data_IF_949892746102
#
_entry.id   IF_949892746102
#
_cell.length_a   1.000
_cell.length_b   1.000
_cell.length_c   1.000
_cell.angle_alpha   90.00
_cell.angle_beta   90.00
_cell.angle_gamma   90.00
#
_symmetry.space_group_name_H-M   'P 1'
#
loop_
_entity.id
_entity.type
_entity.pdbx_description
1 polymer ?
#
# COMPACT_ATOMS: atom_id res chain seq x y z
N UNK A 1 -5.14 8.84 -17.81
CA UNK A 1 -4.78 7.68 -16.72
C UNK A 1 -5.19 7.96 -15.86
N UNK A 2 -5.74 8.39 -15.27
CA UNK A 2 -5.70 8.84 -13.73
C UNK A 2 -5.74 7.67 -12.35
N UNK A 3 -6.36 6.92 -12.77
CA UNK A 3 -6.90 6.22 -11.74
C UNK A 3 -5.46 5.00 -11.13
N UNK A 4 -4.62 4.40 -12.16
CA UNK A 4 -3.54 3.65 -12.51
C UNK A 4 -2.42 4.79 -12.10
N UNK A 5 -2.37 5.93 -11.86
CA UNK A 5 -1.26 6.63 -11.22
C UNK A 5 -2.03 7.03 -9.61
N UNK A 6 -2.69 7.22 -9.53
CA UNK A 6 -3.44 7.50 -7.98
C UNK A 6 -2.91 5.62 -7.26
N UNK A 7 -3.51 4.86 -8.07
CA UNK A 7 -2.99 3.83 -7.39
C UNK A 7 -1.41 2.97 -6.90
N UNK A 8 -0.98 3.57 -7.73
CA UNK A 8 0.77 3.34 -7.54
C UNK A 8 1.15 4.06 -6.30
N UNK A 9 0.58 5.81 -6.39
CA UNK A 9 1.18 6.56 -5.27
C UNK A 9 0.65 5.94 -3.84
N UNK A 10 -1.11 5.32 -3.77
CA UNK A 10 -0.98 4.93 -2.98
C UNK A 10 -0.15 3.37 -2.33
N UNK A 11 0.42 2.61 -2.90
CA UNK A 11 1.30 1.66 -2.96
C UNK A 11 2.32 2.32 -2.01
N UNK A 12 2.84 3.17 -2.98
CA UNK A 12 4.06 3.87 -2.46
C UNK A 12 3.95 4.49 -1.06
N UNK A 13 3.11 4.92 -0.90
CA UNK A 13 2.39 5.73 0.39
C UNK A 13 2.45 4.23 1.59
N UNK A 14 2.08 3.35 1.46
CA UNK A 14 1.79 2.44 2.02
C UNK A 14 3.35 1.49 2.40
N UNK A 15 4.19 1.69 1.12
CA UNK A 15 5.78 1.15 1.19
C UNK A 15 6.06 2.21 2.51
N UNK A 16 6.49 3.10 2.36
CA UNK A 16 6.75 4.25 2.55
C UNK A 16 5.99 3.97 4.72
N UNK A 17 5.12 4.03 4.86
CA UNK A 17 4.56 3.84 6.17
C UNK A 17 5.43 2.15 6.54
N UNK A 18 5.45 1.31 5.98
CA UNK A 18 5.75 0.14 6.41
C UNK A 18 7.72 -0.02 6.52
N UNK A 19 8.45 0.79 6.18
CA UNK A 19 9.73 1.37 6.29
C UNK A 19 9.67 2.22 7.20
N UNK A 20 9.22 2.91 7.71
CA UNK A 20 9.39 3.84 9.19
C UNK A 20 9.25 2.86 9.77
N UNK A 21 7.96 1.91 9.57
CA UNK A 21 7.73 1.45 11.17
C UNK A 21 8.27 0.10 11.25
N UNK A 22 9.12 -0.53 10.31
CA UNK A 22 10.48 -1.50 10.38
C UNK A 22 11.87 -0.92 11.20
N UNK A 23 11.75 0.59 10.66
CA UNK A 23 13.06 1.27 11.10
C UNK A 23 12.64 1.55 12.75
N UNK A 24 11.62 1.82 13.25
CA UNK A 24 10.94 2.07 13.91
C UNK A 24 11.47 0.55 15.19
N UNK A 25 10.95 -0.17 14.69
CA UNK A 25 10.73 -1.89 15.56
C UNK A 25 12.22 -2.01 15.72
N UNK A 26 13.24 -1.85 14.62
CA UNK A 26 14.55 -2.02 14.85
C UNK A 26 14.93 -3.26 14.47
N UNK A 27 13.86 -3.84 13.86
CA UNK A 27 13.91 -5.47 13.26
C UNK A 27 12.99 -5.60 11.58
N UNK A 28 13.43 -6.60 10.96
CA UNK A 28 12.68 -7.24 9.80
C UNK A 28 11.22 -7.51 9.86
N UNK A 29 10.11 -6.77 9.76
CA UNK A 29 9.06 -7.08 9.29
C UNK A 29 8.47 -8.41 8.31
N UNK A 30 8.44 -9.21 8.61
CA UNK A 30 8.04 -10.53 7.65
C UNK A 30 6.58 -10.53 7.34
N UNK A 31 6.28 -9.60 6.51
CA UNK A 31 4.97 -9.76 5.76
C UNK A 31 4.49 -11.00 4.91
N UNK A 32 4.25 -12.36 5.71
CA UNK A 32 3.72 -13.06 4.59
C UNK A 32 2.83 -12.83 3.58
N UNK A 33 2.95 -13.16 2.05
CA UNK A 33 2.80 -13.06 1.05
C UNK A 33 0.57 -13.02 0.67
N UNK A 34 0.24 -13.88 1.94
CA UNK A 34 -1.53 -14.01 1.97
C UNK A 34 -1.95 -12.61 2.85
N UNK A 35 -1.16 -11.89 3.36
CA UNK A 35 -1.50 -10.78 4.21
C UNK A 35 -1.27 -9.31 3.04
N UNK A 36 -0.01 -9.83 2.44
CA UNK A 36 0.32 -8.98 1.13
C UNK A 36 -0.76 -8.58 0.24
N UNK A 37 -0.89 -9.69 -0.69
CA UNK A 37 -1.87 -9.89 -1.76
C UNK A 37 -3.08 -9.24 -1.23
N UNK A 38 -4.40 -9.13 -0.21
CA UNK A 38 -5.21 -8.58 0.36
C UNK A 38 -5.26 -6.62 0.52
N UNK A 39 -3.96 -6.60 1.40
CA UNK A 39 -3.76 -5.24 1.38
C UNK A 39 -3.35 -4.61 0.39
N UNK A 40 -2.80 -5.19 -0.82
CA UNK A 40 -2.81 -4.07 -2.27
C UNK A 40 -3.63 -4.25 -2.65
N UNK A 41 -4.82 -5.15 -2.96
CA UNK A 41 -5.81 -4.72 -3.56
C UNK A 41 -6.91 -4.05 -2.72
N UNK A 42 -6.84 -3.81 -1.85
CA UNK A 42 -7.61 -2.85 -0.74
C UNK A 42 -7.22 -1.65 -1.40
N UNK A 43 -5.70 -1.51 -0.96
CA UNK A 43 -4.94 -0.17 -1.59
C UNK A 43 -5.79 0.31 -2.67
N UNK A 44 -5.44 -0.45 -4.31
CA UNK A 44 -6.17 -0.47 -4.79
C UNK A 44 -7.70 0.13 -5.45
N UNK A 45 -8.48 -0.53 -4.90
CA UNK A 45 -9.91 -0.53 -4.42
C UNK A 45 -10.05 0.42 -4.34
N UNK A 46 -9.75 0.73 -3.13
CA UNK A 46 -9.75 2.42 -2.31
C UNK A 46 -9.43 3.33 -3.13
N UNK A 47 -8.23 3.53 -3.92
CA UNK A 47 -7.67 4.24 -5.03
C UNK A 47 -8.73 4.57 -6.44
N UNK A 48 -9.40 3.81 -6.24
CA UNK A 48 -10.39 2.85 -7.60
C UNK A 48 -12.07 3.77 -7.64
N UNK A 49 -12.32 3.32 -5.70
CA UNK A 49 -13.46 4.49 -5.23
C UNK A 49 -13.20 6.02 -5.62
N UNK A 50 -12.26 6.27 -5.12
CA UNK A 50 -11.46 7.78 -4.75
C UNK A 50 -11.62 8.35 -6.27
N UNK A 51 -11.52 7.79 -7.16
CA UNK A 51 -11.67 8.24 -8.48
C UNK A 51 -12.71 9.10 -9.40
N UNK A 52 -13.76 8.19 -8.68
CA UNK A 52 -15.13 8.60 -9.28
C UNK A 52 -15.97 9.77 -8.32
N UNK A 53 -15.16 10.33 -7.57
CA UNK A 53 -15.69 11.75 -7.49
C UNK A 53 -15.14 12.87 -8.17
#
# INVERSE_FOLDING_TARGET
METFGRGCLYIIIGVIVLVILAFMIGGTIQIPWFIVIPLVILAFWAASRKSRK
#
